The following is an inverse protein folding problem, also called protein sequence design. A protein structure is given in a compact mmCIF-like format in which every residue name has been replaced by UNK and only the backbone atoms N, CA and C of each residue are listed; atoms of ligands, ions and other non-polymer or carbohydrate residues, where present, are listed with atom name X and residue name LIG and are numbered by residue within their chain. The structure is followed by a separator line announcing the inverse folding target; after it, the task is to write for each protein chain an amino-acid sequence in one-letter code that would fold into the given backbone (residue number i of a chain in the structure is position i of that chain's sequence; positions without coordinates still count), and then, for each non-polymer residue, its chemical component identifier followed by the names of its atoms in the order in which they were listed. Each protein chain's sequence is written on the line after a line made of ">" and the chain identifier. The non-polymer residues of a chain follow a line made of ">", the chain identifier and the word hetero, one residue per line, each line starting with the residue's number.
data_IF_771683125782
#
_entry.id   IF_771683125782
#
_cell.length_a   1.000
_cell.length_b   1.000
_cell.length_c   1.000
_cell.angle_alpha   90.00
_cell.angle_beta   90.00
_cell.angle_gamma   90.00
#
_symmetry.space_group_name_H-M   'P 1'
#
loop_
_entity.id
_entity.type
_entity.pdbx_description
1 polymer ?
#
# COMPACT_ATOMS: atom_id res chain seq x y z
N UNK A 1 70.94 41.56 3.83
CA UNK A 1 70.99 39.82 4.11
C UNK A 1 69.72 39.62 2.97
N UNK A 2 69.76 38.62 2.30
CA UNK A 2 68.84 38.21 1.29
C UNK A 2 68.32 36.94 1.95
N UNK A 3 66.98 36.94 2.01
CA UNK A 3 66.22 35.71 2.02
C UNK A 3 65.05 35.71 1.58
N UNK A 4 64.79 34.91 0.82
CA UNK A 4 63.58 34.62 -0.12
C UNK A 4 62.84 33.42 0.02
N UNK A 5 61.55 33.13 1.20
CA UNK A 5 61.04 31.82 0.84
C UNK A 5 59.57 31.51 -0.09
N UNK A 6 59.35 31.71 -0.85
CA UNK A 6 58.22 30.49 -1.75
C UNK A 6 56.70 30.67 -0.94
N UNK A 7 55.88 31.27 -2.17
CA UNK A 7 54.81 30.77 -2.46
C UNK A 7 54.44 29.02 -2.19
N UNK A 8 53.76 28.37 -1.82
CA UNK A 8 52.71 27.37 -1.98
C UNK A 8 51.98 27.49 -1.61
N UNK A 9 50.76 27.67 -2.82
CA UNK A 9 49.71 27.20 -3.03
C UNK A 9 48.84 26.20 -2.75
N UNK A 10 48.43 25.50 -1.57
CA UNK A 10 47.84 24.61 -1.36
C UNK A 10 46.44 24.82 -2.44
N UNK A 11 46.38 23.91 -3.44
CA UNK A 11 45.25 23.97 -3.57
C UNK A 11 44.11 22.78 -3.13
N UNK A 12 43.16 22.97 -2.53
CA UNK A 12 42.71 22.28 -1.85
C UNK A 12 41.88 21.80 -3.04
N UNK A 13 42.33 20.61 -3.02
CA UNK A 13 41.36 19.18 -4.34
C UNK A 13 40.35 19.12 -3.62
N UNK A 14 39.43 19.91 -4.91
CA UNK A 14 37.55 19.36 -4.98
C UNK A 14 37.84 17.80 -4.93
N UNK A 15 37.74 17.49 -3.80
CA UNK A 15 36.58 16.24 -3.64
C UNK A 15 35.76 16.15 -4.06
N UNK A 16 35.36 15.67 -5.66
CA UNK A 16 34.04 15.95 -6.33
C UNK A 16 33.24 15.20 -5.64
N UNK A 17 32.40 15.35 -4.76
CA UNK A 17 30.82 14.74 -4.36
C UNK A 17 30.34 14.69 -5.91
N UNK A 18 30.70 13.19 -6.61
CA UNK A 18 29.97 13.11 -7.56
C UNK A 18 28.35 12.93 -7.09
N UNK A 19 27.94 13.57 -6.96
CA UNK A 19 26.30 13.68 -6.56
C UNK A 19 25.97 12.70 -7.83
N UNK A 20 25.50 11.23 -7.01
CA UNK A 20 24.86 10.02 -7.65
C UNK A 20 23.60 11.21 -8.14
N UNK A 21 23.46 11.97 -8.72
CA UNK A 21 21.87 11.99 -8.91
C UNK A 21 21.10 10.63 -8.92
N UNK A 22 20.70 10.38 -8.04
CA UNK A 22 19.63 9.32 -7.84
C UNK A 22 18.37 9.99 -7.79
N UNK A 23 18.01 10.03 -8.89
CA UNK A 23 16.59 10.25 -9.71
C UNK A 23 15.82 8.98 -9.50
N UNK A 24 16.06 8.24 -8.15
CA UNK A 24 15.64 7.60 -7.92
C UNK A 24 13.60 7.75 -8.12
N UNK A 25 13.55 7.42 -9.48
CA UNK A 25 11.81 7.61 -10.48
C UNK A 25 11.34 7.42 -8.78
N UNK A 26 10.49 8.42 -7.89
CA UNK A 26 9.80 7.81 -7.32
C UNK A 26 8.72 7.79 -7.47
N UNK A 27 8.73 6.09 -7.50
CA UNK A 27 7.81 5.68 -8.89
C UNK A 27 6.03 5.70 -8.16
N UNK A 28 4.80 6.76 -8.50
CA UNK A 28 4.20 7.38 -7.84
C UNK A 28 3.68 5.91 -6.67
N UNK A 29 3.43 6.77 -5.43
CA UNK A 29 2.96 5.68 -4.53
C UNK A 29 1.55 6.10 -4.70
N UNK A 30 0.61 4.91 -4.70
CA UNK A 30 -0.88 4.56 -5.18
C UNK A 30 -1.92 5.20 -3.56
N UNK A 31 -1.80 5.84 -3.17
CA UNK A 31 -3.10 6.30 -2.17
C UNK A 31 -4.38 5.78 -2.41
N UNK A 32 -4.88 4.63 -1.25
CA UNK A 32 -5.92 4.31 -0.86
C UNK A 32 -7.19 5.03 -1.00
N UNK A 33 -7.57 6.55 -0.49
CA UNK A 33 -8.58 6.64 -0.49
C UNK A 33 -8.86 7.64 -1.67
N UNK A 34 -9.93 7.49 -1.63
CA UNK A 34 -10.78 8.25 -2.90
C UNK A 34 -10.77 7.43 -4.17
N UNK A 35 -10.35 5.77 -3.78
CA UNK A 35 -10.05 4.69 -5.17
C UNK A 35 -10.97 4.01 -4.88
N UNK A 36 -11.48 3.04 -5.50
CA UNK A 36 -11.99 1.95 -5.07
C UNK A 36 -11.53 0.81 -6.28
N UNK A 37 -11.43 -0.36 -5.20
CA UNK A 37 -10.53 -1.71 -5.71
C UNK A 37 -11.75 -2.49 -6.01
N UNK A 38 -11.72 -3.57 -7.05
CA UNK A 38 -12.20 -4.48 -7.03
C UNK A 38 -11.43 -5.75 -6.75
N UNK A 39 -11.64 -6.58 -5.58
CA UNK A 39 -11.05 -8.07 -5.16
C UNK A 39 -12.09 -9.15 -5.78
N UNK A 40 -11.35 -9.94 -6.32
CA UNK A 40 -12.09 -11.29 -7.09
C UNK A 40 -10.95 -12.21 -6.81
N UNK A 41 -11.84 -13.35 -6.05
CA UNK A 41 -11.05 -14.37 -5.27
C UNK A 41 -11.38 -15.94 -5.60
N UNK A 42 -11.95 -15.17 -6.75
CA UNK A 42 -12.60 -16.80 -8.05
C UNK A 42 -13.60 -17.31 -7.53
N UNK A 43 -14.64 -17.65 -6.02
CA UNK A 43 -15.78 -17.74 -5.70
C UNK A 43 -16.13 -16.61 -5.20
N UNK A 44 -15.93 -16.03 -4.79
CA UNK A 44 -16.30 -14.47 -3.99
C UNK A 44 -15.56 -13.34 -4.35
N UNK A 45 -16.29 -12.22 -4.62
CA UNK A 45 -15.69 -11.28 -4.94
C UNK A 45 -16.08 -9.75 -4.42
N UNK A 46 -15.55 -8.94 -3.90
CA UNK A 46 -15.94 -7.55 -3.57
C UNK A 46 -15.36 -6.14 -4.00
N UNK A 47 -16.04 -5.40 -3.98
CA UNK A 47 -16.21 -3.64 -4.63
C UNK A 47 -15.66 -3.42 -3.23
N UNK A 48 -14.11 -2.46 -2.44
CA UNK A 48 -13.84 -1.66 -1.70
C UNK A 48 -13.48 -0.44 -2.13
N UNK A 49 -14.39 0.44 -1.82
CA UNK A 49 -13.80 1.98 -1.41
C UNK A 49 -13.90 2.89 -0.51
N UNK A 50 -12.47 3.09 -0.64
CA UNK A 50 -11.81 3.41 0.55
C UNK A 50 -12.29 5.24 0.91
N UNK A 51 -13.32 5.18 0.87
CA UNK A 51 -14.14 6.84 1.13
C UNK A 51 -13.33 7.95 2.22
N UNK A 52 -12.77 7.37 2.89
CA UNK A 52 -11.75 8.66 4.11
C UNK A 52 -10.31 7.51 4.33
N UNK A 53 -9.68 8.25 5.62
CA UNK A 53 -8.39 7.26 5.36
C UNK A 53 -8.76 6.58 6.72
N UNK A 54 -10.09 6.43 7.16
CA UNK A 54 -10.81 5.46 8.69
C UNK A 54 -12.16 4.76 8.22
N UNK A 55 -12.74 4.95 7.03
CA UNK A 55 -14.07 4.82 6.73
C UNK A 55 -13.61 3.74 5.35
N UNK A 56 -13.79 2.51 4.95
CA UNK A 56 -14.60 1.93 4.07
C UNK A 56 -15.51 1.92 3.75
N UNK A 57 -16.10 1.20 2.54
CA UNK A 57 -17.34 0.90 2.00
C UNK A 57 -17.27 -0.44 1.02
N UNK A 58 -17.44 -1.30 1.52
CA UNK A 58 -17.37 -3.11 1.00
C UNK A 58 -19.12 -3.31 0.47
N UNK A 59 -18.53 -3.80 -0.76
CA UNK A 59 -19.94 -4.60 -1.56
C UNK A 59 -19.44 -5.92 -1.69
N UNK A 60 -20.61 -7.08 -1.70
CA UNK A 60 -20.37 -8.19 -2.68
C UNK A 60 -20.72 -8.32 -3.60
N UNK A 61 -20.11 -8.53 -4.47
CA UNK A 61 -20.36 -8.67 -5.97
C UNK A 61 -20.68 -9.84 -6.38
N UNK A 62 -20.01 -10.60 -5.71
CA UNK A 62 -20.21 -12.07 -6.11
C UNK A 62 -20.14 -12.95 -4.94
N UNK A 63 -20.65 -13.94 -5.54
CA UNK A 63 -20.51 -15.48 -4.45
C UNK A 63 -21.87 -15.46 -3.65
N UNK A 64 -22.16 -15.78 -2.86
CA UNK A 64 -22.98 -16.21 -1.56
C UNK A 64 -23.88 -14.83 -1.11
N UNK A 65 -23.09 -14.22 -0.93
CA UNK A 65 -23.27 -12.75 -0.21
C UNK A 65 -23.45 -11.65 -0.92
N UNK A 66 -23.52 -12.00 -2.23
CA UNK A 66 -23.86 -10.72 -3.37
C UNK A 66 -25.01 -10.55 -3.31
N UNK A 67 -24.77 -8.69 -2.94
CA UNK A 67 -25.65 -7.71 -2.38
C UNK A 67 -25.45 -6.88 -1.13
N UNK A 68 -24.67 -8.22 -0.24
CA UNK A 68 -23.98 -6.93 1.02
C UNK A 68 -23.85 -5.92 0.88
N UNK A 69 -23.59 -5.24 1.92
CA UNK A 69 -22.65 -3.89 1.80
C UNK A 69 -22.75 -3.79 2.75
N UNK A 70 -21.65 -2.59 4.04
CA UNK A 70 -21.57 -1.77 4.71
C UNK A 70 -20.40 -0.48 4.94
N UNK A 71 -20.73 0.17 5.61
CA UNK A 71 -19.47 1.19 5.79
C UNK A 71 -19.15 0.20 7.27
N UNK A 72 -17.39 0.28 7.35
CA UNK A 72 -16.60 0.08 8.35
C UNK A 72 -15.50 0.93 8.46
N UNK A 73 -15.18 0.67 9.57
CA UNK A 73 -13.92 1.36 10.40
C UNK A 73 -12.78 0.72 9.97
N UNK A 74 -11.79 1.29 9.02
CA UNK A 74 -10.65 0.37 9.26
C UNK A 74 -8.98 0.83 9.50
N UNK A 75 -8.38 -0.06 9.65
CA UNK A 75 -6.69 0.43 9.90
C UNK A 75 -5.93 -0.16 9.15
N UNK A 76 -4.68 0.34 8.12
CA UNK A 76 -3.69 0.30 7.47
C UNK A 76 -2.42 0.57 7.98
N UNK A 77 -1.63 -0.08 7.58
CA UNK A 77 -0.04 -0.59 7.57
C UNK A 77 0.51 -0.16 6.29
N UNK A 78 1.35 0.20 6.02
CA UNK A 78 1.85 0.51 4.74
C UNK A 78 3.18 -1.48 5.11
N UNK A 79 3.41 -1.93 4.07
CA UNK A 79 4.23 -2.76 4.33
C UNK A 79 5.24 -2.84 3.14
N UNK A 80 5.33 -2.02 2.16
CA UNK A 80 6.37 -2.09 1.37
C UNK A 80 5.75 -0.86 0.29
N UNK A 81 6.96 -1.29 -0.96
CA UNK A 81 5.72 0.00 -1.80
C UNK A 81 4.90 -0.31 -3.03
N UNK A 82 3.61 0.14 -2.82
CA UNK A 82 2.34 -0.39 -3.49
C UNK A 82 1.86 -1.90 -2.41
N UNK A 83 2.32 -1.84 -1.48
CA UNK A 83 1.75 -2.83 -0.44
C UNK A 83 1.02 -2.10 0.79
N UNK A 84 -0.07 -2.97 1.18
CA UNK A 84 -1.08 -2.39 2.21
C UNK A 84 -0.82 -3.36 3.20
N UNK A 85 -1.52 -3.42 3.86
CA UNK A 85 -1.68 -4.35 5.36
C UNK A 85 -3.60 -3.18 5.41
N UNK A 86 -4.44 -3.98 5.38
CA UNK A 86 -5.83 -2.73 5.92
C UNK A 86 -6.94 -4.29 6.33
N UNK A 87 -6.99 -3.63 7.72
CA UNK A 87 -7.63 -4.65 8.79
C UNK A 87 -9.25 -3.52 9.11
N UNK A 88 -10.19 -4.48 9.37
CA UNK A 88 -11.55 -4.15 10.33
C UNK A 88 -12.11 -5.61 10.54
N UNK A 89 -13.36 -5.18 11.31
CA UNK A 89 -14.51 -5.44 11.90
C UNK A 89 -15.70 -5.19 11.55
N UNK A 90 -16.46 -5.96 11.02
CA UNK A 90 -17.85 -6.02 10.90
C UNK A 90 -18.55 -5.66 11.94
N UNK A 91 -19.79 -5.04 12.01
CA UNK A 91 -20.80 -5.45 13.00
C UNK A 91 -20.80 -6.09 13.76
N UNK A 92 -21.43 -7.48 12.74
CA UNK A 92 -21.53 -8.63 13.52
C UNK A 92 -20.01 -9.52 14.21
N UNK A 93 -19.12 -8.80 14.03
CA UNK A 93 -17.35 -8.92 14.49
C UNK A 93 -16.95 -10.44 13.63
N UNK A 94 -17.21 -10.42 12.55
CA UNK A 94 -16.44 -10.65 11.12
C UNK A 94 -15.07 -10.02 10.97
N UNK A 95 -13.88 -10.22 11.08
CA UNK A 95 -12.88 -9.70 10.73
C UNK A 95 -12.56 -10.03 9.85
N UNK A 96 -11.82 -9.00 9.04
CA UNK A 96 -11.19 -8.93 7.73
C UNK A 96 -9.51 -8.39 8.05
N UNK A 97 -8.59 -9.14 7.76
CA UNK A 97 -7.59 -9.03 7.48
C UNK A 97 -6.77 -9.30 5.70
N UNK A 98 -6.53 -7.83 5.29
CA UNK A 98 -6.65 -7.60 3.95
C UNK A 98 -5.18 -7.35 3.54
N UNK A 99 -3.76 -7.89 2.68
CA UNK A 99 -3.32 -7.38 1.94
C UNK A 99 -3.15 -7.16 0.44
N UNK A 100 -2.79 -5.98 0.32
CA UNK A 100 -3.27 -5.66 -0.70
C UNK A 100 -1.46 -5.20 -1.65
N UNK A 101 -1.35 -5.97 -2.68
CA UNK A 101 -0.37 -5.66 -3.37
C UNK A 101 -0.61 -5.47 -4.98
N UNK A 102 -0.79 -4.16 -5.03
CA UNK A 102 -1.04 -3.22 -5.89
C UNK A 102 -0.13 -3.22 -6.93
N UNK A 103 1.06 -3.78 -6.47
CA UNK A 103 2.33 -4.27 -7.72
C UNK A 103 2.47 -5.14 -8.63
N UNK A 104 1.30 -6.35 -8.15
CA UNK A 104 1.76 -7.69 -8.82
C UNK A 104 0.01 -8.04 -8.85
N UNK A 105 -0.92 -6.90 -8.91
CA UNK A 105 -2.14 -7.44 -8.78
C UNK A 105 -2.82 -8.60 -8.04
N UNK A 106 -2.36 -8.48 -6.74
CA UNK A 106 -2.69 -9.92 -5.61
C UNK A 106 -3.75 -9.29 -4.13
N UNK A 107 -4.31 -9.94 -4.32
CA UNK A 107 -5.04 -9.34 -2.88
C UNK A 107 -5.13 -10.93 -1.80
N UNK A 108 -4.36 -10.86 -0.83
CA UNK A 108 -4.68 -12.23 0.02
C UNK A 108 -5.37 -11.00 1.40
N UNK A 109 -6.36 -12.56 2.36
CA UNK A 109 -7.37 -12.06 3.03
C UNK A 109 -6.70 -13.24 3.78
N UNK A 110 -7.21 -12.70 5.13
CA UNK A 110 -7.88 -13.92 6.17
C UNK A 110 -8.83 -13.09 6.51
N UNK A 111 -10.17 -14.24 6.33
CA UNK A 111 -11.45 -13.53 7.10
C UNK A 111 -11.26 -14.27 8.74
N UNK A 112 -11.80 -13.92 9.70
CA UNK A 112 -12.14 -14.36 10.84
C UNK A 112 -13.65 -13.98 11.35
N UNK A 113 -14.17 -15.67 11.38
CA UNK A 113 -15.55 -15.59 11.50
C UNK A 113 -15.04 -17.06 12.85
N UNK A 114 -16.05 -15.86 13.88
CA UNK A 114 -15.52 -16.76 15.45
C UNK A 114 -14.56 -16.95 15.56
N UNK A 115 -14.01 -18.51 15.82
CA UNK A 115 -12.67 -18.84 16.37
C UNK A 115 -12.07 -19.43 14.74
N UNK A 116 -12.76 -19.19 13.43
CA UNK A 116 -12.08 -19.75 12.51
C UNK A 116 -11.10 -18.68 11.54
N UNK A 117 -10.01 -19.35 11.52
CA UNK A 117 -9.67 -18.29 10.27
C UNK A 117 -9.51 -18.92 8.25
N UNK A 118 -9.92 -18.02 7.36
CA UNK A 118 -10.37 -18.37 6.59
C UNK A 118 -9.85 -17.57 5.42
N UNK A 119 -8.10 -18.39 4.97
CA UNK A 119 -8.07 -17.63 3.91
C UNK A 119 -8.38 -17.28 2.57
N UNK A 120 -7.94 -15.97 2.01
CA UNK A 120 -8.56 -15.82 0.57
C UNK A 120 -7.73 -15.59 -0.13
N UNK A 121 -7.13 -16.11 -1.04
CA UNK A 121 -6.28 -15.71 -2.31
C UNK A 121 -6.73 -14.88 -4.04
N UNK A 122 -6.38 -13.92 -4.56
CA UNK A 122 -7.30 -13.03 -5.72
C UNK A 122 -6.26 -12.39 -6.22
N UNK A 123 -7.36 -11.48 -7.15
CA UNK A 123 -6.51 -10.50 -8.06
C UNK A 123 -7.74 -9.51 -7.45
N UNK A 124 -6.85 -7.53 -7.80
CA UNK A 124 -7.30 -6.99 -7.18
C UNK A 124 -6.98 -5.90 -8.21
N UNK A 125 -8.15 -5.06 -8.63
CA UNK A 125 -7.89 -4.16 -10.04
C UNK A 125 -7.92 -2.76 -9.13
N UNK A 126 -8.18 -1.76 -9.76
CA UNK A 126 -8.58 -0.15 -8.79
C UNK A 126 -9.38 0.38 -10.42
N UNK A 127 -10.64 0.47 -9.62
CA UNK A 127 -11.49 1.05 -11.06
C UNK A 127 -12.22 2.37 -11.49
N UNK A 128 -11.61 3.07 -10.61
CA UNK A 128 -11.93 4.71 -10.16
C UNK A 128 -10.45 4.85 -8.94
#
# INVERSE_FOLDING_TARGET
>A
MKWSISIITIMVMFLGFSGCNNTANKKDEVSLVGKIFEYDYGTAGYRVEYKSNDVLHWKAIKGEETGRESDEAYKMQKLGENVYFVSWVEADGLGANVVLNLKDKKVNAFLKIDREIIPLSGTVTIIK
#
